data_IF_368727003814
#
_entry.id   IF_368727003814
#
_cell.length_a   1.000
_cell.length_b   1.000
_cell.length_c   1.000
_cell.angle_alpha   90.00
_cell.angle_beta   90.00
_cell.angle_gamma   90.00
#
_symmetry.space_group_name_H-M   'P 1'
#
loop_
_entity.id
_entity.type
_entity.pdbx_description
1 polymer ?
#
# COMPACT_ATOMS: atom_id res chain seq x y z
N UNK A 1 2.41 2.35 -25.86
CA UNK A 1 2.88 1.52 -24.40
C UNK A 1 3.15 0.09 -24.52
N UNK A 2 3.99 -0.46 -24.70
CA UNK A 2 4.05 -1.67 -24.27
C UNK A 2 2.56 -2.40 -23.57
N UNK A 3 2.33 -3.76 -23.82
CA UNK A 3 1.47 -4.31 -22.61
C UNK A 3 2.06 -4.79 -21.70
N UNK A 4 1.35 -4.49 -20.21
CA UNK A 4 2.09 -4.55 -18.86
C UNK A 4 1.54 -5.89 -18.44
N UNK A 5 0.16 -6.37 -19.37
CA UNK A 5 -0.61 -8.11 -18.64
C UNK A 5 0.45 -9.27 -18.73
N UNK A 6 0.72 -8.91 -20.09
CA UNK A 6 2.27 -10.19 -19.88
C UNK A 6 3.05 -10.29 -18.67
N UNK A 7 3.72 -9.20 -18.78
CA UNK A 7 4.81 -9.43 -17.51
C UNK A 7 4.01 -10.24 -15.95
N UNK A 8 2.94 -9.08 -15.94
CA UNK A 8 2.33 -9.14 -14.63
C UNK A 8 1.93 -10.71 -14.42
N UNK A 9 1.29 -11.37 -15.27
CA UNK A 9 0.89 -12.53 -15.49
C UNK A 9 2.47 -13.59 -15.20
N UNK A 10 3.41 -13.27 -15.77
CA UNK A 10 4.03 -13.84 -15.48
C UNK A 10 4.90 -13.86 -14.35
N UNK A 11 4.62 -12.38 -13.29
CA UNK A 11 5.15 -12.59 -11.98
C UNK A 11 3.91 -13.44 -11.40
N UNK A 12 2.94 -13.50 -11.40
CA UNK A 12 1.91 -14.14 -10.88
C UNK A 12 2.24 -15.58 -10.54
N UNK A 13 2.73 -16.24 -11.97
CA UNK A 13 3.04 -17.36 -12.09
C UNK A 13 4.21 -18.01 -11.26
N UNK A 14 4.97 -17.12 -11.27
CA UNK A 14 6.60 -17.01 -10.91
C UNK A 14 6.87 -17.18 -8.45
N UNK A 15 5.69 -16.27 -9.13
CA UNK A 15 4.87 -16.01 -7.27
C UNK A 15 4.58 -17.45 -6.62
N UNK A 16 4.44 -18.00 -7.49
CA UNK A 16 3.50 -19.52 -7.28
C UNK A 16 2.64 -19.86 -5.90
N UNK A 17 1.95 -18.62 -5.72
CA UNK A 17 0.48 -18.83 -4.91
C UNK A 17 1.22 -17.55 -3.29
N UNK A 18 2.84 -17.36 -3.25
CA UNK A 18 3.17 -16.04 -1.78
C UNK A 18 2.88 -15.16 -2.34
N UNK A 19 2.12 -13.92 -1.52
CA UNK A 19 2.08 -13.18 -1.49
C UNK A 19 3.17 -11.90 -1.75
N UNK A 20 3.01 -11.22 -2.85
CA UNK A 20 3.68 -10.65 -3.64
C UNK A 20 3.29 -9.20 -3.38
N UNK A 21 3.95 -7.72 -3.35
CA UNK A 21 3.21 -6.69 -2.98
C UNK A 21 3.22 -5.90 -4.53
N UNK A 22 2.43 -5.75 -5.13
CA UNK A 22 2.58 -4.72 -6.85
C UNK A 22 2.05 -3.58 -6.30
N UNK A 23 3.20 -2.65 -6.03
CA UNK A 23 3.80 -0.73 -5.87
C UNK A 23 3.22 -0.54 -6.94
N UNK A 24 2.17 -0.81 -7.77
CA UNK A 24 1.79 0.29 -8.78
C UNK A 24 0.85 1.60 -8.61
N UNK A 25 0.48 2.50 -8.62
CA UNK A 25 -0.35 3.81 -7.59
C UNK A 25 -1.50 3.79 -8.99
N UNK A 26 -1.05 3.18 -9.99
CA UNK A 26 -2.39 3.36 -11.28
C UNK A 26 -2.47 2.36 -12.68
N UNK A 27 -3.26 1.16 -11.68
CA UNK A 27 -3.60 -0.14 -12.02
C UNK A 27 -5.23 0.09 -13.15
N UNK A 28 -5.45 1.81 -12.83
CA UNK A 28 -6.65 2.29 -13.78
C UNK A 28 -6.03 2.87 -14.75
N UNK A 29 -7.25 2.54 -16.01
CA UNK A 29 -7.11 3.93 -16.86
C UNK A 29 -6.69 5.27 -17.28
N UNK A 30 -5.26 5.95 -17.59
CA UNK A 30 -5.08 7.52 -17.42
C UNK A 30 -5.01 7.50 -18.57
N UNK A 31 -6.21 8.89 -19.20
CA UNK A 31 -5.74 8.87 -20.04
C UNK A 31 -4.64 9.76 -20.92
N UNK A 32 -4.61 9.39 -22.19
CA UNK A 32 -3.21 10.22 -22.96
C UNK A 32 -3.57 11.62 -23.26
N UNK A 33 -2.37 12.38 -23.68
CA UNK A 33 -2.28 13.47 -23.44
C UNK A 33 -3.33 14.19 -24.88
N UNK A 34 -3.48 13.43 -25.52
CA UNK A 34 -4.20 14.08 -26.59
C UNK A 34 -6.02 13.21 -26.77
N UNK A 35 -6.66 12.76 -25.27
CA UNK A 35 -7.87 12.10 -24.62
C UNK A 35 -8.29 10.94 -25.66
N UNK A 36 -6.99 10.54 -26.46
CA UNK A 36 -7.60 8.90 -26.78
C UNK A 36 -7.40 8.31 -26.02
N UNK A 37 -8.24 7.16 -25.35
CA UNK A 37 -8.07 5.73 -24.77
C UNK A 37 -7.71 4.88 -25.47
N UNK A 38 -6.77 4.23 -25.14
CA UNK A 38 -6.26 2.89 -25.55
C UNK A 38 -6.99 2.05 -25.31
N UNK A 39 -7.62 1.37 -26.06
CA UNK A 39 -9.00 0.20 -26.17
C UNK A 39 -8.05 -0.70 -25.85
N UNK A 40 -6.61 -1.04 -26.64
CA UNK A 40 -5.95 -2.44 -26.31
C UNK A 40 -5.87 -3.11 -25.26
N UNK A 41 -6.37 -4.39 -24.88
CA UNK A 41 -6.15 -4.45 -23.11
C UNK A 41 -6.61 -4.34 -22.08
N UNK A 42 -7.85 -2.88 -22.26
CA UNK A 42 -8.33 -2.65 -20.86
C UNK A 42 -9.13 -3.63 -20.47
N UNK A 43 -9.92 -4.71 -21.38
CA UNK A 43 -10.43 -5.28 -20.45
C UNK A 43 -9.43 -6.65 -19.65
N UNK A 44 -8.21 -6.55 -20.25
CA UNK A 44 -7.47 -8.06 -19.42
C UNK A 44 -6.75 -7.12 -18.89
N UNK A 45 -6.39 -5.53 -18.51
CA UNK A 45 -5.92 -5.08 -17.34
C UNK A 45 -7.07 -4.73 -16.21
N UNK A 46 -8.47 -5.05 -16.44
CA UNK A 46 -9.09 -4.49 -15.78
C UNK A 46 -9.62 -6.25 -14.91
N UNK A 47 -9.59 -7.43 -16.21
CA UNK A 47 -9.72 -8.46 -15.41
C UNK A 47 -8.50 -9.26 -14.44
N UNK A 48 -7.73 -8.49 -15.06
CA UNK A 48 -6.30 -8.99 -14.02
C UNK A 48 -6.78 -8.39 -12.49
N UNK A 49 -7.10 -6.73 -12.58
CA UNK A 49 -7.18 -6.08 -11.62
C UNK A 49 -8.04 -6.92 -10.18
N UNK A 50 -9.42 -7.09 -11.10
CA UNK A 50 -10.15 -8.02 -10.46
C UNK A 50 -9.60 -9.25 -9.78
N UNK A 51 -8.98 -9.75 -10.47
CA UNK A 51 -8.77 -10.91 -9.84
C UNK A 51 -7.33 -11.20 -8.52
N UNK A 52 -7.04 -9.88 -8.07
CA UNK A 52 -6.69 -10.27 -6.90
C UNK A 52 -7.40 -9.96 -5.88
N UNK A 53 -7.54 -10.99 -4.84
CA UNK A 53 -8.11 -10.78 -3.92
C UNK A 53 -7.79 -9.39 -2.92
N UNK A 54 -8.02 -8.47 -2.62
CA UNK A 54 -7.17 -7.24 -1.91
C UNK A 54 -7.34 -7.74 -0.06
N UNK A 55 -6.34 -7.93 0.07
CA UNK A 55 -6.02 -8.37 1.62
C UNK A 55 -5.53 -7.68 2.55
N UNK A 56 -5.25 -6.62 2.09
CA UNK A 56 -4.65 -5.09 2.77
C UNK A 56 -4.88 -3.92 2.12
N UNK A 57 -5.13 -2.84 2.56
CA UNK A 57 -5.06 -1.20 2.05
C UNK A 57 -3.95 -0.97 2.96
N UNK A 58 -3.10 0.10 2.86
CA UNK A 58 -1.96 0.60 3.05
C UNK A 58 -1.89 2.33 3.31
N UNK A 59 -2.13 3.38 3.70
CA UNK A 59 -1.93 4.61 3.77
C UNK A 59 -0.69 5.58 5.00
N UNK A 60 -0.05 6.01 4.13
CA UNK A 60 1.05 6.19 4.93
C UNK A 60 0.53 7.40 5.73
N UNK A 61 1.17 7.41 6.74
CA UNK A 61 0.98 8.71 7.99
C UNK A 61 1.94 9.65 7.68
N UNK A 62 1.59 10.70 7.63
CA UNK A 62 2.89 11.74 7.46
C UNK A 62 2.50 13.19 7.97
N UNK A 63 3.64 13.74 8.60
CA UNK A 63 2.78 15.18 9.43
C UNK A 63 3.36 16.26 8.74
N UNK A 64 2.16 17.43 8.86
CA UNK A 64 2.68 18.13 7.41
C UNK A 64 3.09 19.27 8.33
N UNK A 65 4.18 19.47 7.43
CA UNK A 65 5.61 20.73 7.54
C UNK A 65 5.46 21.18 6.27
N UNK A 66 6.14 22.81 6.47
CA UNK A 66 5.79 23.63 5.71
C UNK A 66 7.43 23.23 3.83
N UNK A 67 7.97 22.09 4.14
CA UNK A 67 9.09 22.13 3.39
C UNK A 67 9.62 20.08 3.19
N UNK A 68 8.97 19.36 4.26
CA UNK A 68 8.99 18.01 4.12
C UNK A 68 7.67 17.54 4.64
N UNK A 69 7.25 16.38 4.22
CA UNK A 69 6.40 15.34 4.30
C UNK A 69 6.86 13.94 5.17
N UNK A 70 7.36 14.06 6.38
CA UNK A 70 8.35 12.98 7.05
C UNK A 70 7.12 11.81 7.50
N UNK A 71 7.29 10.77 6.80
CA UNK A 71 6.55 9.47 7.20
C UNK A 71 6.57 9.21 8.80
N UNK A 72 5.95 9.15 9.56
CA UNK A 72 5.96 8.62 11.06
C UNK A 72 5.54 7.01 11.06
N UNK A 73 4.36 6.54 9.93
CA UNK A 73 3.96 5.65 10.08
C UNK A 73 3.00 5.01 9.24
N UNK A 74 2.12 4.32 8.99
CA UNK A 74 0.63 4.24 8.80
C UNK A 74 -0.23 3.45 8.88
N UNK A 75 -0.95 3.75 8.48
CA UNK A 75 -2.75 2.65 8.48
C UNK A 75 -2.74 1.93 7.65
N UNK A 76 -2.97 0.19 8.63
CA UNK A 76 -3.46 -0.58 7.09
C UNK A 76 -4.65 -1.24 7.61
N UNK A 77 -5.90 -1.43 6.52
CA UNK A 77 -6.77 -2.32 6.97
C UNK A 77 -6.55 -4.09 6.15
N UNK A 78 -6.85 -4.65 6.87
CA UNK A 78 -6.89 -5.70 6.83
C UNK A 78 -8.14 -6.24 6.01
N UNK A 79 -7.87 -6.65 5.01
CA UNK A 79 -9.79 -7.05 4.27
C UNK A 79 -10.31 -8.47 4.38
N UNK A 80 -8.71 -9.13 4.31
CA UNK A 80 -8.79 -10.67 4.18
C UNK A 80 -8.78 -11.06 5.51
N UNK A 81 -8.24 -11.43 6.02
CA UNK A 81 -8.84 -12.08 7.37
C UNK A 81 -9.32 -11.47 8.94
N UNK A 82 -8.71 -10.53 9.01
CA UNK A 82 -9.65 -9.65 10.11
C UNK A 82 -9.91 -7.79 9.50
N UNK A 83 -11.40 -7.73 9.28
CA UNK A 83 -11.78 -6.94 9.40
C UNK A 83 -11.40 -5.44 10.56
N UNK A 84 -10.06 -5.09 10.39
CA UNK A 84 -9.69 -4.02 11.12
C UNK A 84 -8.54 -3.29 10.87
N UNK A 85 -8.49 -2.13 11.28
CA UNK A 85 -7.53 -0.91 10.86
C UNK A 85 -6.39 -1.14 11.82
N UNK A 86 -5.19 -1.69 11.36
CA UNK A 86 -4.15 -1.44 12.04
C UNK A 86 -3.09 0.09 12.20
N UNK A 87 -2.86 0.91 13.66
CA UNK A 87 -1.97 2.39 13.24
C UNK A 87 -0.72 1.14 13.28
N UNK A 88 0.34 1.96 12.66
CA UNK A 88 1.75 1.21 12.46
C UNK A 88 2.47 2.73 13.45
N UNK A 89 3.69 2.59 14.05
CA UNK A 89 4.36 3.82 14.33
C UNK A 89 5.78 3.28 13.31
N UNK A 90 6.57 3.99 12.81
CA UNK A 90 7.71 4.24 12.27
C UNK A 90 9.02 4.35 13.25
N UNK A 91 9.65 3.34 13.39
CA UNK A 91 10.63 3.57 14.66
C UNK A 91 12.01 3.14 13.57
N UNK A 92 12.98 3.99 13.96
CA UNK A 92 14.57 3.70 13.83
C UNK A 92 14.80 2.58 14.65
N UNK A 93 15.68 1.64 13.99
CA UNK A 93 16.06 0.46 14.47
C UNK A 93 17.35 -0.04 13.67
N UNK A 94 18.69 -0.38 14.84
CA UNK A 94 19.70 -0.28 14.51
C UNK A 94 20.11 -2.07 14.04
N UNK A 95 20.51 -2.14 12.77
CA UNK A 95 21.26 -3.87 12.95
C UNK A 95 22.24 -4.46 13.39
N UNK A 96 22.70 -5.27 13.73
CA UNK A 96 24.03 -5.92 14.08
C UNK A 96 25.39 -5.69 13.55
N UNK A 97 24.85 -4.79 12.64
CA UNK A 97 26.05 -4.04 11.49
C UNK A 97 26.14 -2.65 11.61
N UNK A 98 25.48 -2.34 12.31
CA UNK A 98 25.36 -1.05 12.93
C UNK A 98 25.08 0.31 11.85
N UNK A 99 23.86 -0.46 11.31
CA UNK A 99 23.30 0.55 10.24
C UNK A 99 21.67 0.52 10.71
N UNK A 100 21.36 1.98 10.37
CA UNK A 100 20.16 2.46 10.77
C UNK A 100 18.93 1.51 9.32
N UNK A 101 18.02 1.57 10.17
CA UNK A 101 16.70 0.35 9.67
C UNK A 101 15.67 1.52 10.01
N UNK A 102 14.41 0.90 9.77
CA UNK A 102 13.21 1.46 10.12
C UNK A 102 12.13 0.10 10.05
N UNK A 103 11.35 0.54 11.50
CA UNK A 103 10.77 -0.86 11.54
C UNK A 103 8.89 -0.29 11.44
N UNK A 104 7.93 -0.93 11.82
CA UNK A 104 6.56 -0.49 11.82
C UNK A 104 6.19 -1.01 12.74
N UNK A 105 6.33 -0.39 13.71
CA UNK A 105 5.18 -0.73 15.47
C UNK A 105 3.79 -1.05 15.16
N UNK A 106 3.23 -2.16 15.36
CA UNK A 106 1.33 -2.07 15.49
C UNK A 106 1.32 -1.04 17.00
N UNK A 107 0.73 0.07 16.97
CA UNK A 107 -0.02 0.92 18.13
C UNK A 107 -1.16 0.67 18.36
N UNK A 108 -2.19 0.35 17.51
CA UNK A 108 -3.59 0.55 17.95
C UNK A 108 -4.19 -0.57 16.95
N UNK A 109 -5.40 -0.77 17.35
CA UNK A 109 -6.25 -1.94 16.44
C UNK A 109 -7.92 -1.37 16.36
N UNK A 110 -8.21 -0.75 15.44
CA UNK A 110 -9.85 -0.10 15.46
C UNK A 110 -10.84 -0.77 14.39
N UNK A 111 -11.86 -1.23 14.89
CA UNK A 111 -12.76 -1.86 14.17
C UNK A 111 -13.64 -1.23 12.49
N UNK A 112 -13.46 0.11 12.79
CA UNK A 112 -13.49 1.12 11.85
C UNK A 112 -12.31 1.87 11.25
N UNK A 113 -12.31 2.68 10.27
CA UNK A 113 -11.39 3.37 10.03
C UNK A 113 -10.73 4.97 11.12
N UNK A 114 -10.06 4.82 11.85
CA UNK A 114 -9.15 6.05 12.66
C UNK A 114 -9.43 6.87 12.35
N UNK A 115 -10.03 7.81 12.98
CA UNK A 115 -10.23 9.37 12.89
C UNK A 115 -8.53 9.85 13.08
N UNK A 116 -8.44 10.88 12.76
CA UNK A 116 -6.82 12.36 12.48
C UNK A 116 -6.35 11.89 13.99
N UNK A 117 -7.75 12.07 15.11
CA UNK A 117 -7.23 12.45 16.04
C UNK A 117 -6.90 10.98 17.33
N UNK A 118 -7.90 10.02 16.67
CA UNK A 118 -7.25 8.85 17.60
C UNK A 118 -5.82 7.95 16.82
N UNK A 119 -6.06 8.45 15.10
CA UNK A 119 -4.57 8.19 15.33
C UNK A 119 -3.13 9.08 15.96
N UNK A 120 -3.43 10.16 16.14
CA UNK A 120 -2.52 10.52 16.67
C UNK A 120 -2.01 10.83 18.17
N UNK A 121 -3.26 10.31 18.66
CA UNK A 121 -3.38 9.54 20.44
C UNK A 121 -2.67 8.12 20.48
N UNK A 122 -3.06 7.42 19.15
CA UNK A 122 -2.45 5.96 19.35
C UNK A 122 -0.83 5.94 19.15
N UNK A 123 -0.60 6.93 18.46
CA UNK A 123 1.07 7.28 17.79
C UNK A 123 1.75 7.80 19.23
N UNK A 124 1.01 8.27 19.89
CA UNK A 124 1.87 9.02 21.22
C UNK A 124 2.17 8.06 22.70
N UNK A 125 1.21 6.29 22.19
CA UNK A 125 1.56 5.55 22.98
C UNK A 125 2.75 5.06 23.29
N UNK A 126 3.38 4.82 23.87
CA UNK A 126 4.90 3.97 24.53
C UNK A 126 4.73 2.67 23.89
#
# INVERSE_FOLDING_TARGET
GAPIYGPLRSMVEAAGGRPFVLINPRLADVPSSGAVMQVGGRAQRIAFAESFRDIYHYRLLYKGSTFMFPITGALRYNIANSKQWTVFKREPWTDEEGMEQERYDPKAVFASEPTPVQITEAMRRT
#
